data_IF_835867352003
#
_entry.id   IF_835867352003
#
_cell.length_a   1.000
_cell.length_b   1.000
_cell.length_c   1.000
_cell.angle_alpha   90.00
_cell.angle_beta   90.00
_cell.angle_gamma   90.00
#
_symmetry.space_group_name_H-M   'P 1'
#
loop_
_entity.id
_entity.type
_entity.pdbx_description
1 polymer ?
#
# COMPACT_ATOMS: atom_id res chain seq x y z
N UNK A 1 -58.20 33.09 -13.30
CA UNK A 1 -59.42 32.84 -14.91
C UNK A 1 -58.97 32.14 -15.69
N UNK A 2 -58.83 31.28 -16.61
CA UNK A 2 -58.48 30.49 -17.41
C UNK A 2 -57.25 30.81 -18.20
N UNK A 3 -56.62 29.61 -18.37
CA UNK A 3 -56.93 27.80 -19.30
C UNK A 3 -57.25 27.83 -20.39
N UNK A 4 -56.01 27.49 -21.25
CA UNK A 4 -56.62 27.01 -22.51
C UNK A 4 -55.71 26.48 -23.49
N UNK A 5 -55.20 25.17 -23.95
CA UNK A 5 -55.08 24.14 -24.68
C UNK A 5 -54.61 23.99 -26.34
N UNK A 6 -54.13 23.54 -26.57
CA UNK A 6 -54.19 22.22 -26.91
C UNK A 6 -53.01 21.32 -27.66
N UNK A 7 -53.22 19.75 -27.83
CA UNK A 7 -52.33 19.38 -28.42
C UNK A 7 -53.20 18.54 -29.53
N UNK A 8 -52.86 17.39 -30.34
CA UNK A 8 -51.44 16.61 -30.71
C UNK A 8 -51.82 16.52 -32.16
N UNK A 9 -50.39 15.18 -32.81
CA UNK A 9 -51.01 14.15 -33.57
C UNK A 9 -49.37 13.97 -34.26
N UNK A 10 -49.23 12.38 -34.46
CA UNK A 10 -47.76 11.78 -34.71
C UNK A 10 -47.64 11.40 -36.37
N UNK A 11 -46.20 10.79 -36.51
CA UNK A 11 -46.10 9.11 -37.08
C UNK A 11 -44.62 9.71 -37.27
N UNK A 12 -44.15 8.72 -36.97
CA UNK A 12 -42.73 7.55 -37.42
C UNK A 12 -42.82 7.29 -38.93
N UNK A 13 -41.76 6.47 -39.70
CA UNK A 13 -40.48 5.73 -38.93
C UNK A 13 -38.92 5.58 -39.89
N UNK A 14 -38.33 5.02 -39.05
CA UNK A 14 -37.71 3.72 -39.79
C UNK A 14 -35.61 5.07 -39.98
N UNK A 15 -35.09 4.12 -39.73
CA UNK A 15 -33.72 3.91 -40.22
C UNK A 15 -32.85 2.60 -39.43
N UNK A 16 -33.14 1.71 -40.39
CA UNK A 16 -32.33 0.33 -39.78
C UNK A 16 -30.59 0.44 -40.66
N UNK A 17 -29.93 0.09 -40.14
CA UNK A 17 -28.87 -0.26 -41.42
C UNK A 17 -28.13 -1.35 -40.63
N UNK A 18 -28.51 -2.42 -41.61
CA UNK A 18 -27.91 -4.03 -41.66
C UNK A 18 -26.80 -4.49 -42.45
N UNK A 19 -25.70 -4.55 -41.98
CA UNK A 19 -24.53 -5.11 -42.52
C UNK A 19 -24.64 -6.90 -42.52
N UNK A 20 -24.83 -7.69 -43.46
CA UNK A 20 -23.93 -8.88 -43.67
C UNK A 20 -23.11 -8.78 -44.96
N UNK A 21 -22.46 -10.54 -44.98
CA UNK A 21 -21.74 -10.78 -45.95
C UNK A 21 -20.37 -9.85 -46.59
N UNK A 22 -19.22 -10.52 -46.94
CA UNK A 22 -18.84 -11.85 -46.93
C UNK A 22 -16.91 -11.95 -46.75
N UNK A 23 -16.56 -12.95 -46.34
CA UNK A 23 -15.11 -13.00 -46.66
C UNK A 23 -14.52 -13.59 -48.46
N UNK A 24 -13.09 -13.50 -48.88
CA UNK A 24 -12.21 -14.04 -48.19
C UNK A 24 -10.69 -13.34 -49.15
N UNK A 25 -9.93 -13.62 -48.15
CA UNK A 25 -8.34 -13.92 -49.29
C UNK A 25 -7.26 -13.00 -47.60
N UNK A 26 -6.55 -13.94 -46.73
CA UNK A 26 -5.49 -14.88 -46.48
C UNK A 26 -4.45 -14.23 -46.96
N UNK A 27 -3.84 -14.32 -45.74
CA UNK A 27 -1.76 -14.40 -45.35
C UNK A 27 -1.38 -13.00 -45.80
N UNK A 28 -0.85 -12.30 -45.01
CA UNK A 28 0.66 -12.39 -44.18
C UNK A 28 0.64 -12.47 -42.48
N UNK A 29 1.39 -13.08 -41.81
CA UNK A 29 1.58 -13.36 -40.67
C UNK A 29 2.43 -12.16 -39.87
N UNK A 30 1.81 -11.64 -38.52
CA UNK A 30 2.74 -11.58 -37.44
C UNK A 30 1.80 -11.37 -36.63
N UNK A 31 2.24 -12.19 -35.20
CA UNK A 31 1.56 -12.77 -33.78
C UNK A 31 1.30 -11.49 -33.09
N UNK A 32 0.04 -11.07 -32.33
CA UNK A 32 -0.42 -10.49 -30.79
C UNK A 32 0.50 -11.44 -30.29
N UNK A 33 0.60 -10.85 -29.15
CA UNK A 33 1.04 -11.57 -27.64
C UNK A 33 -0.34 -12.02 -27.23
N UNK A 34 -0.67 -13.60 -27.18
CA UNK A 34 -1.66 -14.57 -26.34
C UNK A 34 -1.82 -14.07 -24.84
N UNK A 35 -2.15 -13.45 -24.07
CA UNK A 35 -2.79 -13.40 -22.71
C UNK A 35 -2.67 -14.77 -22.06
N UNK A 36 -1.68 -15.34 -21.72
CA UNK A 36 -2.03 -16.27 -20.83
C UNK A 36 -2.80 -15.97 -19.53
N UNK A 37 -4.11 -16.37 -19.41
CA UNK A 37 -4.65 -15.67 -17.85
C UNK A 37 -4.33 -17.15 -17.00
N UNK A 38 -3.77 -17.23 -16.05
CA UNK A 38 -3.31 -17.83 -15.37
C UNK A 38 -4.86 -17.59 -14.01
N UNK A 39 -5.34 -18.69 -14.25
CA UNK A 39 -6.13 -19.26 -13.27
C UNK A 39 -6.11 -19.89 -12.32
N UNK A 40 -5.80 -19.33 -10.73
CA UNK A 40 -5.75 -20.62 -9.82
C UNK A 40 -6.73 -21.30 -9.35
N UNK A 41 -7.33 -22.75 -9.33
CA UNK A 41 -8.15 -23.63 -8.85
C UNK A 41 -7.77 -24.17 -7.73
N UNK A 42 -8.06 -23.62 -6.33
CA UNK A 42 -8.31 -24.52 -5.27
C UNK A 42 -9.27 -25.25 -5.45
N UNK A 43 -8.66 -26.59 -5.31
CA UNK A 43 -8.83 -28.26 -4.76
C UNK A 43 -9.79 -28.02 -3.59
N UNK A 44 -11.28 -28.63 -3.95
CA UNK A 44 -11.84 -28.39 -3.01
C UNK A 44 -11.37 -29.80 -2.53
N UNK A 45 -11.56 -29.76 -0.95
CA UNK A 45 -11.54 -31.24 -0.64
C UNK A 45 -12.78 -32.14 -0.86
N UNK A 46 -12.42 -33.20 -1.51
CA UNK A 46 -13.51 -33.94 -2.06
C UNK A 46 -13.65 -34.96 -0.59
N UNK A 47 -14.98 -34.48 -0.04
CA UNK A 47 -15.63 -35.69 0.57
C UNK A 47 -16.50 -36.56 0.32
N UNK A 48 -15.99 -37.41 -0.40
CA UNK A 48 -15.93 -39.16 -0.44
C UNK A 48 -16.09 -39.97 0.44
N UNK A 49 -17.25 -40.11 1.06
CA UNK A 49 -17.37 -41.23 2.38
C UNK A 49 -17.73 -42.82 1.78
N UNK A 50 -16.62 -43.46 2.28
CA UNK A 50 -16.62 -44.95 1.92
C UNK A 50 -17.93 -45.64 2.74
N UNK A 51 -18.54 -46.54 2.07
CA UNK A 51 -19.55 -47.03 2.65
C UNK A 51 -18.65 -48.57 3.21
N UNK A 52 -18.88 -48.95 4.32
CA UNK A 52 -18.58 -50.56 4.77
C UNK A 52 -19.35 -51.76 4.34
N UNK A 53 -18.62 -52.48 3.46
CA UNK A 53 -18.64 -53.77 4.02
C UNK A 53 -18.06 -54.90 3.17
N UNK A 54 -16.87 -55.63 4.71
CA UNK A 54 -16.59 -56.98 3.99
C UNK A 54 -16.18 -58.31 3.16
N UNK A 55 -14.95 -58.18 2.27
CA UNK A 55 -15.06 -59.92 2.74
C UNK A 55 -13.50 -60.32 2.05
N UNK A 56 -12.69 -60.93 2.98
CA UNK A 56 -11.89 -62.41 2.99
C UNK A 56 -10.51 -61.74 1.60
N UNK A 57 -9.11 -62.06 2.69
CA UNK A 57 -8.17 -63.13 2.24
C UNK A 57 -7.11 -63.37 1.20
N UNK A 58 -5.64 -63.37 1.08
CA UNK A 58 -4.75 -63.95 1.08
C UNK A 58 -4.61 -64.36 -0.72
N UNK A 59 -2.85 -64.39 -0.08
CA UNK A 59 -1.60 -64.37 -0.78
C UNK A 59 -1.61 -64.64 -2.74
N UNK A 60 0.00 -64.43 -3.25
CA UNK A 60 0.69 -65.02 -2.88
C UNK A 60 1.80 -64.79 -4.25
N UNK A 61 3.00 -64.74 -4.10
CA UNK A 61 4.14 -64.78 -4.57
C UNK A 61 4.30 -65.01 -6.18
N UNK A 62 5.37 -64.71 -7.14
CA UNK A 62 5.83 -64.99 -7.98
C UNK A 62 6.37 -63.97 -9.23
N UNK A 63 7.86 -63.70 -9.42
CA UNK A 63 8.53 -64.34 -9.29
C UNK A 63 9.77 -63.56 -10.60
N UNK A 64 11.02 -63.47 -10.55
CA UNK A 64 11.65 -62.76 -11.70
C UNK A 64 13.21 -62.27 -11.48
N UNK A 65 13.89 -63.53 -10.98
CA UNK A 65 15.13 -63.68 -11.05
C UNK A 65 16.28 -63.15 -12.32
N UNK A 66 17.63 -62.76 -12.49
CA UNK A 66 18.59 -62.48 -11.51
C UNK A 66 20.25 -62.32 -12.52
N UNK A 67 20.99 -61.47 -12.04
CA UNK A 67 22.17 -62.14 -12.62
C UNK A 67 22.94 -61.04 -11.40
N UNK A 68 24.19 -62.18 -10.58
CA UNK A 68 25.07 -62.10 -10.23
C UNK A 68 26.49 -62.20 -10.75
N UNK A 69 27.50 -61.99 -10.83
CA UNK A 69 29.15 -62.06 -10.56
C UNK A 69 29.71 -61.39 -9.90
N UNK A 70 30.41 -61.71 -8.76
CA UNK A 70 31.32 -62.56 -8.39
C UNK A 70 32.18 -61.58 -7.72
N UNK A 71 32.35 -61.46 -6.20
CA UNK A 71 32.94 -62.68 -5.08
C UNK A 71 34.13 -62.74 -5.08
N UNK A 72 34.20 -62.53 -3.21
CA UNK A 72 35.02 -61.57 -2.40
C UNK A 72 34.10 -61.36 -1.05
N UNK A 73 34.55 -62.21 0.27
CA UNK A 73 34.56 -61.77 1.37
C UNK A 73 34.21 -60.11 2.10
N UNK A 74 33.23 -60.37 2.70
CA UNK A 74 33.10 -58.99 3.77
C UNK A 74 33.49 -59.23 5.02
N UNK A 75 34.67 -58.45 4.85
CA UNK A 75 35.23 -58.30 5.88
C UNK A 75 34.25 -56.93 6.51
N UNK A 76 33.71 -57.14 7.75
CA UNK A 76 33.21 -55.74 8.70
C UNK A 76 33.91 -54.98 8.93
N UNK A 77 33.99 -53.55 7.67
CA UNK A 77 34.10 -52.53 7.96
C UNK A 77 33.53 -51.63 8.81
N UNK A 78 33.66 -51.39 9.88
CA UNK A 78 32.41 -50.13 10.68
C UNK A 78 32.77 -48.79 10.15
N UNK A 79 31.64 -48.62 8.72
CA UNK A 79 31.66 -47.10 8.05
C UNK A 79 31.55 -46.37 9.23
N UNK A 80 31.85 -45.34 9.31
CA UNK A 80 31.63 -44.23 10.25
C UNK A 80 30.24 -43.44 9.76
N UNK A 81 29.07 -42.86 10.20
CA UNK A 81 28.46 -42.53 9.86
C UNK A 81 28.46 -41.43 8.30
N UNK A 82 27.18 -41.51 7.60
CA UNK A 82 28.17 -40.49 6.40
C UNK A 82 27.83 -39.34 7.45
N UNK A 83 29.58 -38.69 7.11
CA UNK A 83 29.14 -36.95 7.45
C UNK A 83 28.30 -36.34 6.66
N UNK A 84 27.27 -35.93 7.12
CA UNK A 84 26.35 -34.96 6.60
C UNK A 84 27.21 -34.30 5.98
N UNK A 85 27.46 -34.06 4.57
CA UNK A 85 28.12 -32.97 3.58
C UNK A 85 26.86 -31.82 4.37
N UNK A 86 27.75 -30.56 5.23
CA UNK A 86 26.72 -29.34 5.09
C UNK A 86 26.69 -28.89 3.95
N UNK A 87 25.66 -29.00 2.90
CA UNK A 87 25.28 -28.53 1.75
C UNK A 87 25.84 -27.20 2.47
N UNK A 88 26.93 -26.72 1.16
CA UNK A 88 27.68 -25.21 1.49
C UNK A 88 26.37 -24.28 1.47
N UNK A 89 26.38 -23.45 2.85
CA UNK A 89 25.55 -22.60 2.80
C UNK A 89 25.30 -21.60 1.67
N UNK A 90 24.24 -21.58 0.93
CA UNK A 90 23.70 -21.18 0.15
C UNK A 90 23.61 -19.80 0.73
N UNK A 91 24.99 -18.82 -0.02
CA UNK A 91 25.14 -17.73 0.92
C UNK A 91 24.28 -16.79 0.89
N UNK A 92 23.89 -16.31 1.46
CA UNK A 92 22.11 -15.46 1.51
C UNK A 92 22.96 -14.31 0.83
N UNK A 93 22.73 -13.20 0.07
CA UNK A 93 23.06 -12.76 -0.76
C UNK A 93 22.02 -12.19 -1.92
N UNK A 94 22.34 -11.19 -2.62
CA UNK A 94 21.56 -10.23 -3.95
C UNK A 94 21.25 -11.60 -4.85
N UNK A 95 22.30 -12.33 -5.05
CA UNK A 95 21.92 -13.47 -5.72
C UNK A 95 21.01 -14.56 -5.50
N UNK A 96 20.01 -14.40 -4.67
CA UNK A 96 19.20 -14.99 -3.88
C UNK A 96 17.72 -14.38 -4.72
N UNK A 97 18.03 -13.42 -4.91
CA UNK A 97 16.38 -12.79 -5.77
C UNK A 97 16.65 -12.61 -7.62
N UNK A 98 16.33 -12.24 -7.90
CA UNK A 98 15.71 -12.43 -9.45
C UNK A 98 16.70 -11.19 -10.06
N UNK A 99 17.84 -11.85 -11.08
CA UNK A 99 18.57 -10.64 -11.89
C UNK A 99 17.64 -9.18 -11.43
N UNK A 100 17.93 -8.07 -11.38
CA UNK A 100 17.63 -6.56 -11.50
C UNK A 100 16.73 -6.14 -9.94
N UNK A 101 16.12 -7.17 -9.02
CA UNK A 101 15.69 -7.11 -8.08
C UNK A 101 16.19 -5.87 -7.47
N UNK A 102 15.20 -4.70 -7.02
CA UNK A 102 15.72 -3.29 -6.44
C UNK A 102 15.60 -3.31 -4.76
N UNK A 103 17.03 -3.27 -4.27
CA UNK A 103 16.99 -2.94 -2.61
C UNK A 103 17.16 -1.33 -2.95
N UNK A 104 16.64 -1.08 -1.86
CA UNK A 104 16.80 0.38 -1.00
C UNK A 104 16.38 1.11 -0.31
N UNK A 105 16.15 2.04 0.57
CA UNK A 105 16.28 2.75 1.60
C UNK A 105 14.82 3.80 1.52
N UNK A 106 13.91 3.53 2.39
CA UNK A 106 12.95 4.71 2.04
C UNK A 106 12.79 6.06 3.26
N UNK A 107 12.29 7.38 2.99
CA UNK A 107 12.41 8.39 4.20
C UNK A 107 10.96 9.13 3.57
N UNK A 108 10.43 9.71 4.51
CA UNK A 108 9.70 11.02 4.09
C UNK A 108 9.69 12.38 4.59
N UNK A 109 9.22 13.17 4.06
CA UNK A 109 9.54 14.60 4.11
C UNK A 109 9.56 15.25 5.28
N UNK A 110 8.40 15.35 5.93
CA UNK A 110 7.97 15.68 6.98
C UNK A 110 9.20 15.47 8.10
N UNK A 111 9.64 14.01 7.93
CA UNK A 111 10.35 12.77 8.90
C UNK A 111 11.86 13.31 9.31
N UNK A 112 12.46 14.09 7.40
CA UNK A 112 13.59 13.94 7.64
C UNK A 112 14.18 15.53 7.11
N UNK A 113 13.46 15.99 6.16
CA UNK A 113 13.84 17.29 5.75
C UNK A 113 13.95 18.03 6.60
N UNK A 114 13.14 18.72 7.95
CA UNK A 114 13.53 19.97 8.30
C UNK A 114 13.27 21.39 7.49
N UNK A 115 13.78 22.30 7.89
CA UNK A 115 13.40 23.58 7.37
C UNK A 115 12.32 24.06 6.78
N UNK A 116 11.53 24.13 7.88
CA UNK A 116 10.38 23.77 7.94
C UNK A 116 9.67 25.08 7.29
N UNK A 117 10.13 26.08 7.94
CA UNK A 117 9.66 27.71 6.93
C UNK A 117 10.89 28.37 6.35
N UNK A 118 11.25 27.52 5.52
CA UNK A 118 12.49 28.09 4.77
C UNK A 118 12.60 27.68 3.13
N UNK A 119 12.77 28.13 2.87
CA UNK A 119 12.92 28.11 0.88
C UNK A 119 11.73 28.31 1.01
N UNK A 120 10.84 29.31 1.12
CA UNK A 120 9.17 29.59 0.93
C UNK A 120 7.92 28.45 0.94
N UNK A 121 8.50 27.42 1.66
CA UNK A 121 7.52 26.40 2.31
C UNK A 121 6.48 27.04 3.15
N UNK A 122 5.07 26.79 3.21
CA UNK A 122 4.42 26.95 3.75
C UNK A 122 4.48 25.76 4.55
N UNK A 123 3.02 25.50 5.68
CA UNK A 123 2.91 25.06 6.95
C UNK A 123 2.14 23.59 6.27
N UNK A 124 2.06 22.57 6.95
CA UNK A 124 1.66 21.32 6.51
C UNK A 124 0.61 21.30 7.43
N UNK A 125 -0.51 20.45 7.77
CA UNK A 125 -0.79 19.97 9.02
C UNK A 125 -0.01 19.45 10.17
N UNK A 126 1.20 18.47 9.86
CA UNK A 126 2.03 18.03 11.31
C UNK A 126 2.70 19.23 11.86
N UNK A 127 3.27 20.33 11.04
CA UNK A 127 3.46 21.46 11.63
C UNK A 127 2.53 22.23 12.59
N UNK A 128 1.62 21.97 12.32
CA UNK A 128 0.66 22.49 13.10
C UNK A 128 -0.04 21.87 14.50
N UNK A 129 -0.21 20.67 13.69
CA UNK A 129 -0.44 19.30 14.96
C UNK A 129 0.81 19.47 16.41
N UNK A 130 1.96 19.42 15.22
CA UNK A 130 3.12 18.85 16.44
C UNK A 130 2.97 20.21 17.58
N UNK A 131 3.10 21.40 17.34
CA UNK A 131 2.84 22.89 17.73
C UNK A 131 1.37 22.91 18.87
N UNK A 132 0.10 22.64 18.11
CA UNK A 132 -0.82 22.65 18.59
C UNK A 132 -0.90 21.48 19.36
N UNK A 133 -0.60 20.24 19.41
CA UNK A 133 -1.12 19.43 20.18
C UNK A 133 0.77 18.65 21.01
N UNK A 134 1.36 19.13 21.70
CA UNK A 134 2.64 18.72 21.81
C UNK A 134 2.60 17.84 22.35
N UNK A 135 1.80 17.81 23.24
CA UNK A 135 1.12 16.72 24.14
C UNK A 135 0.89 14.76 23.37
N UNK A 136 0.60 15.08 22.62
CA UNK A 136 0.41 13.84 21.42
C UNK A 136 1.70 13.53 20.48
N UNK A 137 2.74 13.87 20.94
CA UNK A 137 4.30 13.64 20.22
C UNK A 137 5.09 13.15 21.42
N UNK A 138 5.41 11.87 21.67
CA UNK A 138 6.64 11.67 22.33
C UNK A 138 7.68 12.87 22.63
N UNK A 139 7.76 12.93 24.01
CA UNK A 139 9.00 14.82 24.13
C UNK A 139 8.54 15.81 23.87
N UNK A 140 7.64 15.58 23.36
CA UNK A 140 6.90 16.94 22.91
C UNK A 140 7.65 17.57 21.14
N UNK A 141 8.74 16.45 20.79
CA UNK A 141 9.46 16.48 19.29
C UNK A 141 8.56 17.58 17.95
N UNK A 142 9.36 18.03 17.57
CA UNK A 142 8.68 18.49 15.69
C UNK A 142 9.44 18.06 15.34
N UNK A 143 8.61 18.28 13.99
CA UNK A 143 9.45 18.31 12.39
C UNK A 143 10.30 19.14 11.69
N UNK A 144 10.65 20.71 12.66
CA UNK A 144 10.94 21.61 12.06
C UNK A 144 12.91 21.76 11.57
N UNK A 145 13.54 20.80 12.29
CA UNK A 145 14.70 20.41 12.19
C UNK A 145 14.79 19.05 11.49
N UNK A 146 14.45 18.20 12.46
CA UNK A 146 15.06 16.88 12.40
C UNK A 146 16.42 16.08 12.04
N UNK A 147 16.67 15.56 11.05
CA UNK A 147 18.02 15.19 10.65
C UNK A 147 18.66 16.29 9.26
N UNK A 148 17.70 17.31 9.43
CA UNK A 148 18.28 18.48 8.29
C UNK A 148 18.58 17.73 6.76
N UNK A 149 17.78 16.90 6.49
CA UNK A 149 17.91 15.71 5.17
C UNK A 149 17.86 17.47 3.96
N UNK A 150 16.91 18.55 4.47
CA UNK A 150 16.91 20.13 3.06
C UNK A 150 18.16 20.46 2.73
N UNK A 151 18.92 20.65 3.82
CA UNK A 151 20.68 21.36 4.05
C UNK A 151 21.79 19.64 3.15
N UNK A 152 21.11 18.53 3.97
CA UNK A 152 22.39 17.55 4.17
C UNK A 152 21.54 16.17 2.98
N UNK A 153 21.12 16.69 2.15
CA UNK A 153 20.39 15.79 0.94
C UNK A 153 21.91 15.06 0.67
N UNK A 154 22.92 15.73 0.26
CA UNK A 154 23.93 14.78 -0.30
C UNK A 154 24.71 14.05 0.36
N UNK A 155 24.68 13.78 1.89
CA UNK A 155 25.18 13.16 2.96
C UNK A 155 24.58 12.17 2.81
N UNK A 156 23.29 12.23 2.71
CA UNK A 156 22.01 11.09 2.78
C UNK A 156 22.10 9.97 1.49
N UNK A 157 22.62 10.59 0.31
CA UNK A 157 22.75 10.44 -0.83
C UNK A 157 23.98 9.52 -1.14
N UNK A 158 25.17 10.28 -0.54
CA UNK A 158 26.48 9.68 -0.06
C UNK A 158 26.59 8.24 1.21
N UNK A 159 25.38 8.08 1.81
CA UNK A 159 25.40 7.01 2.80
C UNK A 159 24.42 5.79 2.32
N UNK A 160 23.47 6.09 1.24
CA UNK A 160 22.93 4.88 0.26
C UNK A 160 24.01 4.60 -0.62
N UNK A 161 24.50 5.18 -1.12
CA UNK A 161 25.46 4.64 -1.89
C UNK A 161 26.71 4.25 -1.21
N UNK A 162 26.96 4.09 -0.10
CA UNK A 162 28.00 3.50 0.66
C UNK A 162 27.46 1.96 1.16
N UNK A 163 26.02 2.00 1.51
CA UNK A 163 25.32 0.86 1.69
C UNK A 163 24.92 -0.38 0.29
N UNK A 164 25.13 0.38 -0.60
CA UNK A 164 24.91 -0.24 -2.04
C UNK A 164 23.91 -0.50 -2.47
N UNK A 165 22.89 0.50 -2.05
CA UNK A 165 21.56 0.69 -3.05
C UNK A 165 21.24 0.72 -3.96
N UNK A 166 20.77 0.07 -4.81
CA UNK A 166 19.90 0.71 -6.40
C UNK A 166 18.95 1.72 -6.28
N UNK A 167 18.21 1.85 -5.22
CA UNK A 167 17.22 2.99 -5.15
C UNK A 167 16.77 3.36 -4.07
N UNK A 168 16.30 4.76 -3.95
CA UNK A 168 16.06 5.51 -2.61
C UNK A 168 14.17 5.96 -2.89
N UNK A 169 13.70 5.68 -1.84
CA UNK A 169 12.60 6.05 -2.06
C UNK A 169 12.09 7.36 -0.84
N UNK A 170 11.97 8.64 -1.49
CA UNK A 170 11.09 9.54 -0.63
C UNK A 170 10.38 10.51 -0.89
N UNK A 171 9.54 11.19 -0.45
CA UNK A 171 8.57 12.22 -0.49
C UNK A 171 8.37 13.43 -0.78
N UNK A 172 7.81 13.97 -1.70
CA UNK A 172 7.77 15.07 -2.00
C UNK A 172 6.88 16.04 -1.07
N UNK A 173 7.25 16.88 -0.28
CA UNK A 173 6.60 17.99 0.56
C UNK A 173 5.65 18.83 -0.26
N UNK A 174 4.15 18.64 -0.28
CA UNK A 174 3.21 19.06 -0.76
C UNK A 174 3.28 20.37 -0.48
N UNK A 175 3.16 20.98 1.23
CA UNK A 175 3.52 22.39 1.19
C UNK A 175 4.71 22.97 1.10
N UNK A 176 5.91 22.53 0.23
CA UNK A 176 6.85 22.67 -0.21
C UNK A 176 7.17 23.64 -1.53
N UNK A 177 6.11 22.34 -2.25
CA UNK A 177 5.47 23.04 -3.53
C UNK A 177 4.67 23.76 -4.04
N UNK A 178 3.28 23.94 -3.41
CA UNK A 178 2.43 25.03 -3.61
C UNK A 178 2.08 25.33 -2.07
N UNK A 179 3.10 26.52 -1.64
CA UNK A 179 2.83 26.78 0.41
C UNK A 179 1.29 27.38 0.54
N UNK A 180 0.80 27.45 -0.58
CA UNK A 180 -0.72 27.49 -0.08
C UNK A 180 -1.47 26.55 -0.66
N UNK A 181 -1.42 25.24 -0.93
CA UNK A 181 -1.66 24.27 -1.61
C UNK A 181 -2.01 24.00 -2.84
N UNK A 182 -2.77 25.06 -3.33
CA UNK A 182 -3.33 24.94 -4.56
C UNK A 182 -2.21 25.98 -5.59
N UNK A 183 -2.57 25.56 -7.14
CA UNK A 183 -1.94 25.88 -7.96
C UNK A 183 -2.54 27.56 -8.17
N UNK A 184 -3.15 28.12 -7.46
CA UNK A 184 -4.30 29.55 -7.38
C UNK A 184 -3.14 30.14 -6.67
N UNK A 185 -2.50 29.54 -5.43
CA UNK A 185 -1.23 30.20 -4.37
C UNK A 185 0.01 30.28 -4.77
N UNK A 186 0.28 29.48 -6.31
CA UNK A 186 1.61 30.00 -6.71
C UNK A 186 2.29 28.69 -6.76
N UNK A 187 3.30 28.76 -7.61
CA UNK A 187 4.22 27.63 -7.65
C UNK A 187 5.62 27.98 -6.57
N UNK A 188 6.33 27.50 -5.61
CA UNK A 188 7.22 27.65 -4.98
C UNK A 188 8.40 26.84 -5.91
N UNK A 189 9.42 27.79 -6.73
CA UNK A 189 10.69 27.82 -7.07
C UNK A 189 11.82 26.77 -6.60
N UNK A 190 11.58 27.33 -4.97
CA UNK A 190 13.16 27.18 -4.37
C UNK A 190 12.65 25.41 -3.69
N UNK A 191 11.25 25.04 -3.64
CA UNK A 191 10.48 23.87 -3.41
C UNK A 191 11.18 22.89 -4.85
N UNK A 192 11.08 23.26 -5.75
CA UNK A 192 11.23 22.87 -7.34
C UNK A 192 12.60 22.42 -7.35
N UNK A 193 13.51 23.36 -6.86
CA UNK A 193 15.12 23.62 -7.05
C UNK A 193 15.52 21.85 -6.09
N UNK A 194 15.28 22.34 -4.77
CA UNK A 194 15.52 21.37 -4.16
C UNK A 194 15.28 19.36 -4.23
N UNK A 195 13.95 19.44 -4.84
CA UNK A 195 13.70 18.27 -5.46
C UNK A 195 14.45 17.75 -6.80
N UNK A 196 14.88 18.76 -7.45
CA UNK A 196 15.77 18.39 -8.41
C UNK A 196 17.36 18.25 -8.34
N UNK A 197 17.39 18.77 -7.47
CA UNK A 197 18.78 18.37 -6.63
C UNK A 197 19.09 17.26 -5.94
N UNK A 198 18.42 16.83 -5.09
CA UNK A 198 18.25 15.79 -4.75
C UNK A 198 18.10 14.44 -5.85
N UNK A 199 17.18 14.52 -6.75
CA UNK A 199 16.89 13.51 -7.59
C UNK A 199 18.27 13.79 -8.62
N UNK A 200 18.76 14.54 -8.99
CA UNK A 200 19.68 14.63 -10.24
C UNK A 200 21.26 13.83 -9.09
N UNK A 201 21.45 14.19 -7.82
CA UNK A 201 22.54 13.68 -7.11
C UNK A 201 22.13 12.22 -7.02
N UNK A 202 21.17 11.80 -6.56
CA UNK A 202 20.75 10.40 -6.64
C UNK A 202 21.21 9.56 -8.17
N UNK A 203 20.97 9.95 -9.29
CA UNK A 203 20.89 9.77 -10.39
C UNK A 203 22.16 9.89 -10.95
N UNK A 204 22.70 10.80 -9.96
CA UNK A 204 24.42 10.66 -10.48
C UNK A 204 25.19 9.69 -9.86
N UNK A 205 24.75 9.33 -8.63
CA UNK A 205 25.06 8.29 -7.84
C UNK A 205 24.89 6.59 -8.14
N UNK A 206 23.82 6.70 -9.36
CA UNK A 206 22.89 5.50 -9.74
C UNK A 206 22.15 5.22 -9.12
N UNK A 207 21.31 5.61 -7.90
CA UNK A 207 20.45 5.54 -7.41
C UNK A 207 19.33 5.53 -8.50
N UNK A 208 18.07 4.83 -8.14
CA UNK A 208 16.77 4.93 -8.34
C UNK A 208 16.18 5.94 -7.95
N UNK A 209 15.52 6.97 -8.30
CA UNK A 209 14.14 8.00 -7.69
C UNK A 209 12.95 6.96 -7.51
N UNK A 210 12.40 6.59 -6.46
CA UNK A 210 10.97 6.29 -6.37
C UNK A 210 10.37 7.13 -5.61
N UNK A 211 9.28 7.84 -6.07
CA UNK A 211 8.87 9.30 -5.48
C UNK A 211 7.62 9.01 -4.74
N UNK A 212 7.28 9.28 -3.58
CA UNK A 212 5.91 9.47 -2.90
C UNK A 212 5.22 10.95 -3.22
N UNK A 213 4.67 10.59 -3.73
CA UNK A 213 3.68 12.17 -3.74
C UNK A 213 3.05 12.36 -2.77
N UNK A 214 2.31 12.00 -2.24
CA UNK A 214 1.82 12.21 -0.86
C UNK A 214 1.97 11.30 0.38
N UNK A 215 3.04 11.93 1.55
CA UNK A 215 3.30 11.07 2.98
C UNK A 215 2.67 12.69 4.02
N UNK A 216 1.34 12.35 3.89
CA UNK A 216 0.64 12.90 4.64
C UNK A 216 0.58 14.50 5.32
N UNK A 217 1.25 15.17 4.84
CA UNK A 217 1.55 16.51 4.88
C UNK A 217 0.92 17.44 4.10
N UNK A 218 -0.66 17.47 4.20
CA UNK A 218 -1.71 18.24 3.38
C UNK A 218 -1.20 19.70 4.33
N UNK A 219 -0.55 20.99 2.88
CA UNK A 219 -0.68 21.86 2.84
C UNK A 219 -2.05 22.44 4.21
N UNK A 220 -1.32 23.06 5.05
CA UNK A 220 -2.41 23.57 6.33
C UNK A 220 -3.43 24.38 5.41
N UNK A 221 -3.44 24.90 4.72
CA UNK A 221 -3.84 26.40 3.69
C UNK A 221 -5.25 25.43 2.99
N UNK A 222 -5.25 24.33 2.80
CA UNK A 222 -6.03 23.90 2.78
C UNK A 222 -7.02 22.61 3.43
N UNK A 223 -6.37 22.52 4.61
CA UNK A 223 -7.33 21.90 5.89
C UNK A 223 -7.52 23.22 6.06
N UNK A 224 -7.66 24.26 6.18
CA UNK A 224 -7.90 25.32 6.82
C UNK A 224 -9.41 26.07 5.63
N UNK A 225 -9.08 25.80 4.57
CA UNK A 225 -10.18 26.30 3.49
C UNK A 225 -11.34 25.14 4.09
N UNK A 226 -11.55 23.87 3.51
CA UNK A 226 -11.89 23.23 3.85
C UNK A 226 -12.03 21.90 4.06
N UNK A 227 -10.92 21.40 5.18
CA UNK A 227 -10.62 20.39 6.03
C UNK A 227 -9.72 19.46 5.21
N UNK A 228 -9.27 19.51 4.31
CA UNK A 228 -8.59 18.88 3.24
C UNK A 228 -8.90 17.69 2.84
N UNK A 229 -8.81 16.27 3.01
CA UNK A 229 -9.21 15.32 2.97
C UNK A 229 -10.97 14.76 3.41
N UNK A 230 -11.27 15.48 4.20
CA UNK A 230 -12.29 15.38 4.71
C UNK A 230 -13.66 16.05 2.96
N UNK A 231 -12.86 16.63 2.30
CA UNK A 231 -13.73 17.90 1.36
C UNK A 231 -13.16 16.96 -0.35
N UNK A 232 -13.82 16.54 -1.04
CA UNK A 232 -14.23 16.18 -2.30
C UNK A 232 -12.77 16.87 -3.03
N UNK A 233 -12.94 18.18 -2.79
CA UNK A 233 -12.12 19.07 -3.31
C UNK A 233 -10.69 19.09 -3.03
N UNK A 234 -10.58 18.64 -2.45
CA UNK A 234 -8.80 18.04 -2.39
C UNK A 234 -8.52 17.02 -3.44
N UNK A 235 -9.19 16.40 -4.00
CA UNK A 235 -9.09 15.84 -5.40
C UNK A 235 -8.56 16.52 -6.35
N UNK A 236 -8.57 17.75 -7.00
CA UNK A 236 -8.63 18.41 -7.62
C UNK A 236 -7.40 19.06 -7.35
N UNK A 237 -7.30 19.96 -5.96
CA UNK A 237 -5.87 20.32 -5.92
C UNK A 237 -5.09 19.10 -5.77
N UNK A 238 -5.17 18.22 -5.34
CA UNK A 238 -3.85 16.86 -4.96
C UNK A 238 -3.57 16.64 -6.34
N UNK A 239 -4.55 16.65 -7.32
CA UNK A 239 -4.27 16.24 -8.95
C UNK A 239 -3.31 17.08 -9.60
N UNK A 240 -3.64 18.40 -9.48
CA UNK A 240 -3.00 20.12 -10.36
C UNK A 240 -1.15 19.81 -9.20
N UNK A 241 -1.26 19.58 -8.14
CA UNK A 241 -0.30 19.13 -7.22
C UNK A 241 0.55 18.40 -8.19
N UNK A 242 0.05 17.13 -8.24
CA UNK A 242 0.61 15.95 -9.27
C UNK A 242 1.19 16.26 -10.29
N UNK A 243 0.12 16.87 -10.98
CA UNK A 243 0.71 17.74 -12.63
C UNK A 243 1.78 18.55 -12.58
N UNK A 244 2.07 19.17 -11.47
CA UNK A 244 3.22 19.85 -11.00
C UNK A 244 4.62 18.98 -10.85
N UNK A 245 4.78 18.20 -9.67
CA UNK A 245 5.40 16.77 -10.01
C UNK A 245 5.96 15.95 -11.21
N UNK A 246 4.93 15.69 -12.13
CA UNK A 246 4.76 15.09 -13.16
C UNK A 246 5.92 15.75 -14.48
N UNK A 247 5.53 17.33 -14.30
CA UNK A 247 6.08 17.92 -15.57
C UNK A 247 7.66 18.76 -15.06
N UNK A 248 7.50 18.59 -13.63
CA UNK A 248 9.11 19.00 -13.35
C UNK A 248 9.89 17.79 -12.87
N UNK A 249 9.60 16.81 -12.64
CA UNK A 249 10.51 15.69 -12.64
C UNK A 249 10.17 14.61 -13.03
N UNK A 250 9.29 14.41 -13.80
CA UNK A 250 8.83 13.12 -14.80
C UNK A 250 9.58 13.16 -15.92
N UNK A 251 10.85 13.81 -16.33
CA UNK A 251 11.75 13.43 -17.29
C UNK A 251 13.03 12.27 -16.78
N UNK A 252 12.65 12.52 -15.26
CA UNK A 252 13.87 11.97 -14.34
C UNK A 252 13.71 10.70 -13.62
N UNK A 253 12.32 11.29 -13.30
CA UNK A 253 11.24 9.68 -11.63
C UNK A 253 10.59 9.00 -12.67
N UNK A 254 10.73 7.81 -12.65
CA UNK A 254 10.32 6.19 -13.61
C UNK A 254 9.20 5.74 -12.83
N UNK A 255 9.69 5.97 -11.04
CA UNK A 255 8.41 5.54 -10.20
C UNK A 255 7.59 6.05 -9.48
N UNK A 256 6.66 6.36 -9.67
CA UNK A 256 5.21 7.63 -8.75
C UNK A 256 4.65 6.31 -7.92
N UNK A 257 4.98 7.03 -6.72
CA UNK A 257 3.76 6.64 -5.79
C UNK A 257 2.68 7.37 -5.21
N UNK A 258 1.34 7.37 -5.29
CA UNK A 258 0.69 8.79 -5.30
C UNK A 258 0.74 8.93 -3.88
N UNK A 259 0.01 7.85 -3.14
CA UNK A 259 -0.30 8.21 -1.55
C UNK A 259 0.29 7.01 -0.75
N UNK A 260 1.25 7.23 0.50
CA UNK A 260 1.95 6.65 1.51
C UNK A 260 0.42 5.99 2.46
N UNK A 261 0.26 4.30 2.62
CA UNK A 261 -0.43 4.28 4.19
C UNK A 261 -1.84 5.30 3.99
N UNK A 262 -2.39 5.35 3.27
CA UNK A 262 -3.99 5.60 3.23
C UNK A 262 -4.71 5.32 4.61
N UNK A 263 -4.90 3.70 4.87
CA UNK A 263 -4.79 3.13 6.05
C UNK A 263 -4.51 4.15 7.45
N UNK A 264 -3.48 4.31 7.33
CA UNK A 264 -2.70 5.27 8.77
C UNK A 264 -3.15 6.39 8.61
N UNK A 265 -3.27 7.66 7.46
CA UNK A 265 -4.01 8.10 7.20
C UNK A 265 -4.66 8.63 8.14
N UNK A 266 -6.19 8.28 7.44
CA UNK A 266 -7.22 8.43 7.64
C UNK A 266 -7.65 7.38 9.29
N UNK A 267 -7.31 6.17 9.72
CA UNK A 267 -7.40 5.54 10.83
C UNK A 267 -6.92 6.42 12.12
N UNK A 268 -5.48 6.62 11.79
CA UNK A 268 -4.58 7.18 13.36
C UNK A 268 -5.05 8.95 13.07
N UNK A 269 -5.41 9.65 11.70
CA UNK A 269 -5.19 11.31 12.03
C UNK A 269 -7.27 11.69 12.56
N UNK A 270 -8.10 10.63 12.10
CA UNK A 270 -9.53 10.78 11.93
C UNK A 270 -10.09 10.05 12.52
N UNK A 271 -10.01 8.48 13.10
CA UNK A 271 -10.51 7.74 13.30
C UNK A 271 -9.76 7.72 15.33
N UNK A 272 -8.48 7.57 15.44
CA UNK A 272 -7.79 7.48 16.80
C UNK A 272 -7.83 9.12 17.26
N UNK A 273 -7.07 9.76 16.45
CA UNK A 273 -6.55 11.47 16.88
C UNK A 273 -5.42 11.21 17.20
N UNK A 274 -4.49 10.56 16.77
CA UNK A 274 -2.80 10.53 17.10
C UNK A 274 -2.17 11.27 16.03
N UNK A 275 -2.73 11.36 14.77
CA UNK A 275 -2.16 11.45 13.96
C UNK A 275 -2.32 13.26 13.45
N UNK A 276 -1.84 14.10 12.55
CA UNK A 276 -2.51 15.15 12.43
C UNK A 276 -3.36 14.56 10.96
N UNK A 277 -4.73 15.39 11.45
CA UNK A 277 -5.01 16.72 11.99
C UNK A 277 -5.42 16.62 13.49
N UNK A 278 -5.39 15.57 14.22
CA UNK A 278 -5.57 15.08 15.12
C UNK A 278 -7.28 14.85 15.85
N UNK A 279 -8.18 14.52 14.76
CA UNK A 279 -9.37 14.38 14.99
C UNK A 279 -10.00 13.27 15.34
N UNK A 280 -11.20 13.02 16.39
CA UNK A 280 -11.72 11.99 16.87
C UNK A 280 -12.80 12.31 17.40
N UNK A 281 -13.97 11.17 17.72
CA UNK A 281 -14.83 11.27 18.86
C UNK A 281 -14.82 11.88 20.05
N UNK A 282 -15.20 12.74 20.77
CA UNK A 282 -15.31 13.48 22.09
C UNK A 282 -14.96 12.51 23.10
N UNK A 283 -15.40 11.09 23.08
CA UNK A 283 -15.48 10.49 24.07
C UNK A 283 -13.78 9.57 24.33
N UNK A 284 -13.04 9.90 22.85
CA UNK A 284 -11.43 9.85 22.94
C UNK A 284 -10.76 10.85 23.36
N UNK A 285 -11.27 12.19 23.62
CA UNK A 285 -10.83 13.04 24.01
C UNK A 285 -10.13 14.39 23.12
N UNK A 286 -10.67 14.31 21.72
CA UNK A 286 -10.55 15.40 21.14
C UNK A 286 -11.70 16.03 20.73
N UNK A 287 -11.54 17.49 20.50
CA UNK A 287 -12.25 18.62 20.69
C UNK A 287 -13.63 18.71 18.94
N UNK A 288 -13.34 17.91 18.43
CA UNK A 288 -13.56 17.98 17.14
C UNK A 288 -13.56 16.14 16.45
N UNK A 289 -14.28 16.03 15.55
CA UNK A 289 -14.33 15.12 14.88
C UNK A 289 -15.56 13.69 14.94
N UNK A 290 -15.68 12.72 14.21
CA UNK A 290 -16.29 11.43 14.83
C UNK A 290 -15.56 9.91 13.76
N UNK A 291 -15.24 9.44 14.60
CA UNK A 291 -14.53 8.17 14.50
C UNK A 291 -14.97 6.90 13.70
N UNK A 292 -16.45 7.46 13.81
CA UNK A 292 -17.17 6.43 12.96
C UNK A 292 -18.11 6.39 11.69
N UNK A 293 -17.53 8.05 10.80
CA UNK A 293 -17.67 8.54 9.97
C UNK A 293 -16.54 9.17 9.47
N UNK A 294 -15.72 9.83 9.78
CA UNK A 294 -14.68 10.58 9.01
C UNK A 294 -13.55 10.15 8.34
N UNK A 295 -13.06 8.56 8.85
CA UNK A 295 -12.43 7.63 8.74
C UNK A 295 -12.82 7.44 7.19
N UNK A 296 -13.87 7.16 7.01
CA UNK A 296 -14.89 6.52 5.74
C UNK A 296 -14.67 7.29 4.87
N UNK A 297 -14.83 8.60 4.83
CA UNK A 297 -15.34 10.08 3.98
C UNK A 297 -13.43 10.07 3.51
N UNK A 298 -12.53 10.26 4.47
CA UNK A 298 -10.93 10.36 3.90
C UNK A 298 -10.45 9.45 3.40
N UNK A 299 -10.86 8.14 3.61
CA UNK A 299 -10.41 6.81 3.23
C UNK A 299 -11.41 7.17 1.33
N UNK A 300 -12.40 7.45 1.21
CA UNK A 300 -12.87 7.67 0.29
C UNK A 300 -12.22 8.56 -0.77
N UNK A 301 -12.02 9.72 -0.23
CA UNK A 301 -11.56 10.94 -1.01
C UNK A 301 -10.00 10.65 -1.48
N UNK A 302 -9.54 9.94 -0.78
CA UNK A 302 -7.57 9.41 -0.58
C UNK A 302 -7.63 8.57 -1.82
N UNK A 303 -8.60 7.60 -2.61
CA UNK A 303 -8.42 6.65 -3.45
C UNK A 303 -9.14 7.23 -4.51
N UNK A 304 -9.65 8.65 -4.57
CA UNK A 304 -10.71 8.97 -5.38
C UNK A 304 -9.19 9.77 -5.85
N UNK A 305 -8.28 10.67 -5.06
CA UNK A 305 -7.84 11.56 -5.20
C UNK A 305 -6.22 10.63 -5.87
N UNK A 306 -5.76 9.23 -5.79
CA UNK A 306 -4.98 8.22 -6.28
C UNK A 306 -5.42 7.95 -7.94
N UNK A 307 -6.77 7.90 -7.88
CA UNK A 307 -7.35 7.58 -9.15
C UNK A 307 -7.24 8.57 -10.01
N UNK A 308 -7.55 10.24 -9.49
CA UNK A 308 -7.17 11.50 -10.36
C UNK A 308 -6.17 11.47 -10.39
N UNK A 309 -4.61 11.39 -9.72
CA UNK A 309 -3.15 11.04 -10.22
C UNK A 309 -2.80 10.28 -10.89
N UNK A 310 -3.02 9.01 -10.78
CA UNK A 310 -2.87 7.89 -11.60
C UNK A 310 -3.21 7.87 -12.73
N UNK A 311 -4.91 8.62 -13.13
CA UNK A 311 -5.08 8.77 -14.48
C UNK A 311 -4.35 9.66 -15.34
N UNK A 312 -4.21 10.89 -14.68
CA UNK A 312 -3.48 11.93 -15.16
C UNK A 312 -2.07 11.64 -15.48
N UNK A 313 -1.28 11.19 -14.99
CA UNK A 313 0.01 9.80 -15.51
C UNK A 313 -0.06 9.06 -16.66
N UNK A 314 -1.08 7.96 -16.28
CA UNK A 314 -0.87 7.10 -17.60
C UNK A 314 -1.73 8.08 -19.05
N UNK A 315 -2.36 8.80 -18.84
CA UNK A 315 -3.49 9.02 -19.88
C UNK A 315 -2.46 10.51 -21.05
N UNK A 316 -1.78 11.46 -20.05
CA UNK A 316 -0.62 12.67 -20.32
C UNK A 316 0.49 12.44 -20.60
N UNK A 317 1.44 11.25 -19.42
CA UNK A 317 3.11 11.95 -18.80
C UNK A 317 3.34 10.14 -19.27
N UNK A 318 3.05 8.88 -19.08
CA UNK A 318 3.42 7.63 -19.11
C UNK A 318 3.74 6.66 -20.81
N UNK A 319 3.17 7.76 -21.32
CA UNK A 319 3.93 7.74 -22.85
C UNK A 319 5.00 8.45 -23.54
N UNK A 320 5.53 9.41 -23.06
CA UNK A 320 6.53 10.45 -23.42
C UNK A 320 7.35 10.19 -21.98
N UNK A 321 7.37 9.96 -20.98
CA UNK A 321 8.30 9.92 -19.65
C UNK A 321 8.52 8.32 -19.59
N UNK A 322 7.88 7.40 -19.87
CA UNK A 322 8.19 5.44 -19.23
C UNK A 322 7.78 5.56 -17.85
N UNK A 323 7.66 5.83 -17.42
CA UNK A 323 7.87 5.71 -16.04
C UNK A 323 6.19 4.85 -15.60
N UNK A 324 6.18 4.40 -14.65
CA UNK A 324 5.21 3.66 -13.65
C UNK A 324 4.60 4.43 -12.74
N UNK A 325 3.29 4.34 -12.61
CA UNK A 325 2.49 4.90 -11.12
C UNK A 325 1.93 3.91 -10.48
N UNK A 326 1.77 3.93 -8.97
CA UNK A 326 1.19 2.87 -8.16
C UNK A 326 1.27 3.54 -6.95
N UNK A 327 0.01 3.13 -5.71
CA UNK A 327 0.29 3.06 -4.55
C UNK A 327 0.84 2.28 -3.21
N UNK A 328 1.20 2.89 -2.12
CA UNK A 328 1.44 2.11 -1.36
C UNK A 328 0.81 1.79 -0.20
N UNK A 329 0.29 0.44 0.24
CA UNK A 329 -0.61 0.13 1.19
C UNK A 329 0.69 -0.29 2.56
N UNK A 330 -0.27 -0.01 4.04
CA UNK A 330 0.22 -0.75 4.77
C UNK A 330 -0.65 -2.10 4.94
N UNK A 331 0.03 -3.39 5.83
CA UNK A 331 -0.72 -4.23 6.00
C UNK A 331 0.13 -4.83 7.16
N UNK A 332 -0.48 -5.54 8.09
CA UNK A 332 -0.41 -6.48 9.03
C UNK A 332 -0.86 -7.43 8.42
N UNK A 333 0.33 -8.70 8.63
CA UNK A 333 -0.45 -10.41 8.72
C UNK A 333 -1.42 -10.60 9.82
N UNK A 334 -2.36 -10.78 9.43
CA UNK A 334 -3.63 -11.41 10.88
C UNK A 334 -3.70 -13.48 10.51
N UNK A 335 -2.82 -13.77 11.59
CA UNK A 335 -3.45 -15.22 11.40
C UNK A 335 -4.35 -15.34 12.58
N UNK A 336 -5.52 -16.48 12.26
CA UNK A 336 -6.29 -16.82 13.10
C UNK A 336 -5.98 -17.11 14.91
N UNK A 337 -7.01 -16.75 15.99
CA UNK A 337 -6.05 -16.93 17.07
C UNK A 337 -6.29 -18.87 17.16
N UNK A 338 -7.56 -19.39 16.84
CA UNK A 338 -7.40 -20.61 16.50
C UNK A 338 -7.80 -21.23 15.50
N UNK A 339 -7.61 -22.17 14.80
CA UNK A 339 -8.59 -22.69 13.42
C UNK A 339 -10.15 -22.98 13.41
N UNK A 340 -10.25 -22.63 14.66
CA UNK A 340 -12.19 -22.44 14.44
C UNK A 340 -12.91 -21.57 13.02
N UNK A 341 -13.85 -21.33 12.36
CA UNK A 341 -14.33 -20.99 11.55
C UNK A 341 -14.33 -19.37 11.86
N UNK A 342 -14.61 -19.15 12.76
CA UNK A 342 -14.89 -17.82 13.88
C UNK A 342 -14.24 -17.21 14.30
N UNK A 343 -12.64 -17.75 13.98
CA UNK A 343 -10.98 -17.06 14.30
C UNK A 343 -10.76 -16.39 12.98
N UNK A 344 -11.17 -17.39 12.00
CA UNK A 344 -10.70 -17.41 10.13
C UNK A 344 -11.15 -16.08 9.96
N UNK A 345 -12.65 -16.42 10.11
CA UNK A 345 -13.48 -15.08 9.85
C UNK A 345 -13.01 -13.74 10.27
N UNK A 346 -12.98 -13.60 11.24
CA UNK A 346 -11.92 -12.42 12.16
C UNK A 346 -10.90 -12.24 11.51
N UNK A 347 -10.07 -12.92 11.24
CA UNK A 347 -8.42 -12.83 10.18
C UNK A 347 -8.74 -12.42 9.26
N UNK A 348 -9.80 -12.61 8.33
CA UNK A 348 -10.28 -12.38 7.31
C UNK A 348 -10.71 -10.93 7.57
N UNK A 349 -11.73 -10.30 8.27
CA UNK A 349 -12.37 -8.83 8.73
C UNK A 349 -11.46 -8.49 9.21
N UNK A 350 -10.41 -8.63 10.19
CA UNK A 350 -9.21 -7.80 9.85
C UNK A 350 -8.45 -7.20 8.22
N UNK A 351 -8.30 -8.05 8.09
CA UNK A 351 -7.12 -7.61 6.58
C UNK A 351 -8.47 -7.15 5.69
N UNK A 352 -9.46 -7.17 5.92
CA UNK A 352 -10.52 -6.04 4.87
C UNK A 352 -10.46 -5.21 5.27
N UNK A 353 -10.60 -4.64 6.90
CA UNK A 353 -10.49 -3.36 7.38
C UNK A 353 -9.20 -2.61 7.72
N UNK A 354 -8.17 -3.20 6.65
CA UNK A 354 -6.91 -2.72 7.00
C UNK A 354 -5.95 -2.35 5.26
N UNK A 355 -6.00 -3.78 4.50
CA UNK A 355 -5.47 -3.82 3.35
C UNK A 355 -6.92 -3.80 2.05
N UNK A 356 -7.33 -4.90 2.57
CA UNK A 356 -8.42 -5.12 0.93
C UNK A 356 -9.51 -3.63 0.96
N UNK A 357 -9.70 -2.26 2.24
CA UNK A 357 -10.16 -1.08 2.01
C UNK A 357 -9.66 -0.45 1.18
N UNK A 358 -8.29 -0.47 0.93
CA UNK A 358 -7.93 0.42 -0.20
C UNK A 358 -7.48 -0.53 -1.35
N UNK A 359 -7.34 -1.50 -1.01
CA UNK A 359 -6.97 -2.82 -2.52
C UNK A 359 -7.89 -3.11 -3.12
N UNK A 360 -9.07 -3.45 -2.59
CA UNK A 360 -10.23 -4.25 -3.27
C UNK A 360 -11.04 -3.05 -4.34
N UNK A 361 -10.67 -1.44 -3.69
CA UNK A 361 -11.68 -0.85 -4.55
C UNK A 361 -10.58 -0.75 -6.14
N UNK A 362 -9.18 -1.04 -6.29
CA UNK A 362 -8.49 -0.73 -7.32
C UNK A 362 -8.57 -2.08 -8.19
N UNK A 363 -8.80 -3.59 -7.17
CA UNK A 363 -8.90 -4.86 -7.73
C UNK A 363 -10.78 -4.68 -8.60
N UNK A 364 -11.36 -4.67 -7.82
CA UNK A 364 -12.75 -4.70 -7.90
C UNK A 364 -13.71 -3.55 -8.00
N UNK A 365 -13.09 -2.44 -8.26
CA UNK A 365 -13.93 -1.45 -8.25
C UNK A 365 -15.08 -1.46 -7.31
N UNK A 366 -14.95 -1.19 -6.27
CA UNK A 366 -15.79 -1.51 -5.48
C UNK A 366 -15.09 -2.22 -3.49
N UNK A 367 -15.39 -1.44 -2.64
CA UNK A 367 -15.23 -1.64 -1.39
C UNK A 367 -15.36 -3.30 -1.11
N UNK A 368 -14.94 -3.83 -0.01
CA UNK A 368 -15.00 -5.07 0.57
C UNK A 368 -16.36 -5.61 0.83
N UNK A 369 -16.72 -6.81 1.00
CA UNK A 369 -18.06 -6.83 0.63
C UNK A 369 -18.62 -6.76 2.41
N UNK A 370 -17.50 -7.36 3.55
CA UNK A 370 -17.40 -7.45 4.96
C UNK A 370 -17.78 -5.90 5.32
N UNK A 371 -17.15 -4.67 4.93
CA UNK A 371 -17.12 -3.83 5.30
C UNK A 371 -18.30 -3.32 5.09
N UNK A 372 -18.70 -3.47 3.85
CA UNK A 372 -20.47 -3.16 3.14
C UNK A 372 -21.07 -3.46 4.11
N UNK A 373 -21.22 -4.23 4.68
CA UNK A 373 -22.24 -5.37 5.23
C UNK A 373 -22.37 -4.89 7.05
N UNK A 374 -21.25 -4.39 7.06
CA UNK A 374 -21.02 -4.08 8.69
C UNK A 374 -20.86 -2.37 8.67
N UNK A 375 -20.39 -2.01 7.84
CA UNK A 375 -19.98 -0.24 8.26
C UNK A 375 -21.35 0.29 7.29
N UNK A 376 -22.26 -0.25 5.88
CA UNK A 376 -23.42 0.22 5.59
C UNK A 376 -23.55 2.03 5.19
N UNK A 377 -24.25 2.77 5.36
CA UNK A 377 -24.46 3.73 5.14
C UNK A 377 -23.19 4.68 5.22
N UNK A 378 -22.55 4.63 6.54
CA UNK A 378 -21.17 5.61 7.00
C UNK A 378 -20.07 5.53 5.39
N UNK A 379 -20.37 4.52 4.80
CA UNK A 379 -19.60 3.75 3.58
C UNK A 379 -19.70 4.61 2.60
N UNK A 380 -19.14 5.62 1.99
CA UNK A 380 -19.55 6.20 0.53
C UNK A 380 -19.20 5.08 -0.54
N UNK A 381 -20.37 5.01 -1.44
CA UNK A 381 -19.80 4.28 -2.59
C UNK A 381 -19.95 5.11 -3.99
N UNK A 382 -19.19 4.30 -4.54
CA UNK A 382 -18.34 5.04 -6.10
C UNK A 382 -19.50 5.10 -6.57
N UNK A 383 -19.84 6.35 -7.51
CA UNK A 383 -20.81 6.36 -8.41
C UNK A 383 -19.71 5.45 -9.83
N UNK A 384 -20.77 5.02 -10.75
CA UNK A 384 -20.64 4.64 -11.82
C UNK A 384 -18.70 4.78 -12.62
N UNK A 385 -19.13 6.09 -12.78
CA UNK A 385 -17.93 6.75 -13.34
C UNK A 385 -16.83 6.80 -12.47
N UNK A 386 -16.75 6.88 -11.43
CA UNK A 386 -16.15 6.79 -10.52
C UNK A 386 -14.84 4.99 -10.08
N UNK A 387 -16.21 4.22 -10.30
CA UNK A 387 -15.84 2.65 -10.65
C UNK A 387 -15.16 2.89 -12.12
N UNK A 388 -15.60 3.20 -12.83
CA UNK A 388 -15.04 3.14 -14.43
C UNK A 388 -13.84 4.05 -14.21
N UNK A 389 -12.91 4.94 -13.35
CA UNK A 389 -12.15 5.34 -13.93
C UNK A 389 -10.88 4.58 -12.78
N UNK A 390 -11.31 3.96 -12.05
CA UNK A 390 -10.47 3.12 -11.28
C UNK A 390 -9.38 2.23 -12.20
N UNK A 391 -10.26 1.40 -13.14
CA UNK A 391 -9.83 0.47 -14.12
C UNK A 391 -8.54 0.88 -14.69
N UNK A 392 -7.61 0.31 -14.00
CA UNK A 392 -6.03 0.59 -14.56
C UNK A 392 -5.42 1.65 -13.81
N UNK A 393 -5.99 1.85 -12.56
CA UNK A 393 -5.52 3.26 -12.15
C UNK A 393 -3.78 3.21 -11.33
N UNK A 394 -3.47 1.96 -11.37
CA UNK A 394 -2.19 1.38 -11.09
C UNK A 394 -1.28 1.11 -12.23
N UNK A 395 -0.30 0.98 -12.08
CA UNK A 395 0.95 -0.24 -12.84
C UNK A 395 1.70 -1.13 -11.19
N UNK A 396 1.45 -0.70 -10.40
CA UNK A 396 2.26 -1.67 -9.04
C UNK A 396 1.61 -1.31 -7.69
N UNK A 397 1.69 -2.49 -6.91
CA UNK A 397 1.06 -1.94 -5.51
C UNK A 397 3.05 -2.12 -4.69
N UNK A 398 2.65 -1.33 -3.81
CA UNK A 398 3.74 -1.45 -2.86
C UNK A 398 3.35 -1.82 -1.48
N UNK A 399 3.47 -2.58 -0.83
CA UNK A 399 3.35 -3.07 0.73
C UNK A 399 4.22 -2.46 1.85
N UNK A 400 3.73 -1.96 2.59
CA UNK A 400 4.75 -1.44 3.63
C UNK A 400 4.90 -2.82 4.61
N UNK A 401 5.27 -3.45 4.85
CA UNK A 401 5.15 -4.73 6.28
C UNK A 401 5.81 -4.42 7.49
N UNK A 402 5.41 -4.63 8.69
CA UNK A 402 6.32 -4.78 9.81
C UNK A 402 6.25 -5.84 10.60
N UNK A 403 4.42 -6.12 10.83
CA UNK A 403 4.32 -7.14 11.57
C UNK A 403 3.31 -7.60 11.75
N UNK A 404 2.82 -9.44 12.02
CA UNK A 404 1.66 -9.54 12.29
C UNK A 404 1.05 -9.56 13.68
N UNK A 405 -0.26 -10.10 13.60
CA UNK A 405 -0.76 -10.19 14.85
C UNK A 405 -1.79 -11.61 14.58
N UNK A 406 -2.12 -12.23 15.77
CA UNK A 406 -3.31 -12.95 16.17
C UNK A 406 -4.54 -12.27 15.89
N UNK A 407 -5.55 -12.43 15.13
CA UNK A 407 -7.01 -11.75 14.99
C UNK A 407 -8.30 -12.80 15.94
N UNK A 408 -8.73 -12.27 16.97
CA UNK A 408 -9.65 -13.10 17.69
C UNK A 408 -11.02 -12.44 17.61
N UNK A 409 -12.35 -13.36 17.73
CA UNK A 409 -13.58 -12.56 17.38
C UNK A 409 -13.88 -12.08 18.29
N UNK A 410 -14.15 -10.68 17.80
CA UNK A 410 -15.03 -10.37 18.95
C UNK A 410 -16.79 -10.14 18.55
N UNK A 411 -17.68 -10.55 19.79
CA UNK A 411 -18.78 -10.91 19.18
C UNK A 411 -19.94 -9.32 19.12
N UNK A 412 -20.56 -9.46 17.91
CA UNK A 412 -21.25 -7.96 17.47
C UNK A 412 -22.17 -8.11 18.39
N UNK A 413 -22.25 -6.86 18.97
CA UNK A 413 -23.49 -6.43 19.65
C UNK A 413 -24.44 -5.27 19.14
N UNK A 414 -25.50 -5.37 18.64
CA UNK A 414 -26.49 -4.12 18.12
C UNK A 414 -26.54 -2.90 18.94
N UNK A 415 -26.55 -3.35 20.77
CA UNK A 415 -26.67 -2.78 21.33
C UNK A 415 -25.36 -1.28 21.88
N UNK A 416 -24.10 -2.21 21.34
CA UNK A 416 -22.64 -1.88 21.52
C UNK A 416 -21.93 -1.55 20.00
N UNK A 417 -22.51 -0.83 19.15
CA UNK A 417 -21.17 -0.92 18.22
C UNK A 417 -20.19 -0.07 18.95
N UNK A 418 -19.08 -0.60 17.90
CA UNK A 418 -17.92 0.42 18.29
C UNK A 418 -17.91 1.76 18.39
N UNK A 419 -17.25 2.51 18.61
CA UNK A 419 -16.97 3.78 19.20
C UNK A 419 -15.50 4.50 17.74
N UNK A 420 -15.09 3.20 17.27
CA UNK A 420 -14.23 3.43 16.44
C UNK A 420 -13.95 2.82 15.08
N UNK A 421 -13.90 3.28 14.20
CA UNK A 421 -13.89 2.37 12.72
C UNK A 421 -12.88 1.45 12.72
N UNK A 422 -11.56 1.53 13.38
CA UNK A 422 -10.69 0.24 13.98
C UNK A 422 -10.87 -0.70 13.89
N UNK A 423 -12.34 -0.83 15.18
CA UNK A 423 -12.94 -1.88 15.95
C UNK A 423 -13.97 -2.39 15.18
N UNK A 424 -14.79 -1.99 13.72
CA UNK A 424 -15.74 -2.09 13.59
C UNK A 424 -15.34 -3.77 12.63
N UNK A 425 -13.97 -3.92 12.39
CA UNK A 425 -13.84 -5.34 11.80
C UNK A 425 -14.23 -6.61 13.18
N UNK A 426 -14.53 -6.29 13.96
CA UNK A 426 -15.06 -7.25 15.35
C UNK A 426 -13.84 -8.39 15.24
N UNK A 427 -12.70 -7.88 14.92
CA UNK A 427 -11.79 -8.67 15.59
C UNK A 427 -10.47 -8.01 16.29
N UNK A 428 -10.00 -8.33 17.06
CA UNK A 428 -9.23 -7.78 18.62
C UNK A 428 -8.18 -8.57 17.93
N UNK A 429 -7.46 -7.36 17.67
CA UNK A 429 -5.29 -7.62 17.50
C UNK A 429 -5.00 -7.93 18.61
N UNK A 430 -3.93 -9.13 18.46
CA UNK A 430 -3.32 -9.55 19.97
C UNK A 430 -1.85 -9.66 19.27
N UNK A 431 -1.08 -9.57 19.98
CA UNK A 431 0.27 -9.73 19.90
C UNK A 431 1.38 -11.28 20.21
N UNK A 432 0.32 -11.57 21.34
CA UNK A 432 0.31 -13.20 21.62
C UNK A 432 -0.73 -13.98 21.77
N UNK A 433 -0.55 -15.39 21.41
CA UNK A 433 -1.42 -15.86 21.74
C UNK A 433 -0.96 -17.24 23.18
N UNK A 434 -1.77 -16.93 24.13
CA UNK A 434 -1.36 -17.72 25.64
C UNK A 434 -0.01 -17.24 26.05
N UNK A 435 0.18 -15.94 25.61
CA UNK A 435 1.70 -15.43 26.19
C UNK A 435 3.03 -15.75 24.95
N UNK A 436 2.12 -16.66 24.30
CA UNK A 436 3.41 -17.36 22.59
C UNK A 436 3.42 -16.02 21.72
N UNK A 437 4.17 -15.31 20.90
CA UNK A 437 3.90 -14.45 19.69
C UNK A 437 4.02 -14.79 18.57
N UNK A 438 3.63 -14.22 17.39
CA UNK A 438 4.03 -14.80 16.26
C UNK A 438 5.12 -14.56 15.52
N UNK A 439 5.93 -16.01 15.26
CA UNK A 439 7.47 -16.27 15.16
C UNK A 439 8.59 -15.79 16.42
N UNK A 440 9.16 -15.73 16.07
CA UNK A 440 10.95 -15.47 16.97
C UNK A 440 10.61 -13.97 17.30
N UNK A 441 10.73 -13.58 18.39
CA UNK A 441 10.62 -11.84 18.59
C UNK A 441 11.97 -11.59 17.53
N UNK A 442 11.87 -10.55 16.65
CA UNK A 442 13.19 -10.16 16.34
C UNK A 442 13.05 -8.30 17.10
N UNK A 443 14.10 -7.43 17.67
CA UNK A 443 14.07 -6.76 17.82
C UNK A 443 14.22 -5.99 16.83
N UNK A 444 13.68 -4.98 16.75
CA UNK A 444 13.39 -3.72 15.65
C UNK A 444 14.06 -2.42 16.47
N UNK A 445 14.96 -2.13 17.52
CA UNK A 445 15.10 -0.79 17.67
C UNK A 445 16.85 -1.85 17.39
N UNK A 446 17.80 -0.64 16.69
CA UNK A 446 19.10 0.00 16.89
C UNK A 446 19.51 0.71 18.34
N UNK A 447 20.00 0.11 19.04
CA UNK A 447 20.76 0.55 20.00
C UNK A 447 22.04 1.50 19.91
N UNK A 448 22.09 2.42 19.13
CA UNK A 448 23.24 3.38 18.80
C UNK A 448 23.83 3.80 19.84
N UNK A 449 24.49 2.74 20.93
CA UNK A 449 25.56 3.43 21.92
C UNK A 449 26.43 4.46 21.43
N UNK A 450 26.45 5.77 21.67
CA UNK A 450 27.82 6.65 21.71
C UNK A 450 28.65 5.91 22.16
N UNK A 451 29.39 5.91 21.89
CA UNK A 451 31.08 5.55 22.02
C UNK A 451 31.61 7.01 22.39
N UNK A 452 32.25 7.16 23.52
CA UNK A 452 32.87 8.47 23.47
C UNK A 452 34.08 8.64 22.78
N UNK A 453 34.47 7.61 21.70
CA UNK A 453 35.39 7.92 20.95
C UNK A 453 34.88 8.30 19.21
N UNK A 454 35.16 9.47 18.43
CA UNK A 454 33.88 10.16 17.67
C UNK A 454 34.28 9.12 15.84
N UNK A 455 34.38 8.02 16.26
CA UNK A 455 34.71 7.39 14.80
C UNK A 455 34.37 5.72 15.41
N UNK A 456 33.29 5.16 15.89
CA UNK A 456 33.29 3.62 16.43
C UNK A 456 31.80 3.70 16.50
N UNK A 457 30.71 3.89 15.13
CA UNK A 457 29.19 3.51 15.89
C UNK A 457 29.08 2.23 15.68
N UNK A 458 29.04 1.47 16.98
CA UNK A 458 28.96 0.07 17.12
C UNK A 458 27.24 -0.76 16.75
N UNK A 459 26.84 -1.00 15.80
CA UNK A 459 25.76 -1.94 15.96
C UNK A 459 25.45 -2.89 16.31
N UNK A 460 24.56 -2.97 17.58
CA UNK A 460 24.70 -3.91 18.04
C UNK A 460 22.90 -4.86 17.65
#
# INVERSE_FOLDING_TARGET
MASGISQPISMSPTTTMSLTSSGTSLLTKGKQPAWLSFSFSFNKPSSSIPSSKNKYSRTSVRGGSIVCLGGGSISVQTSAPPQTTTDPAVAFGRQSFPPGFVFGAATAAYQIEGAWNEGGRGPSIWDTFTQQHPEKIEHRSTGNIVVDSYHRYKEDVKMLKDMNLDSYRFSISWSRILPKGSLKGGINQEGINYYNNLINELLKNGLQPYVTLFHWDVPQALEDAYGGFLSKKIMLDFRDYCEVCFKEFGDRVKHWITLNEPWSFSSMGYGLGRHAPGRCSQILGCSVGDSIIEPYIVAHNLILAHIAAARLYKDKYQRTQGGQVGITLVCMWYHPYDQTHKQVEAATRALDFMLAWYLDPLMHRDYPFNMKAIVRDRLPTFSKEEADMIKGSYDFIGINYYTARYAREVLYSQNQPPFLNINESYAEQLEAKDGVPLGKFCPTEITVRESHHPQNLIFQ
#
